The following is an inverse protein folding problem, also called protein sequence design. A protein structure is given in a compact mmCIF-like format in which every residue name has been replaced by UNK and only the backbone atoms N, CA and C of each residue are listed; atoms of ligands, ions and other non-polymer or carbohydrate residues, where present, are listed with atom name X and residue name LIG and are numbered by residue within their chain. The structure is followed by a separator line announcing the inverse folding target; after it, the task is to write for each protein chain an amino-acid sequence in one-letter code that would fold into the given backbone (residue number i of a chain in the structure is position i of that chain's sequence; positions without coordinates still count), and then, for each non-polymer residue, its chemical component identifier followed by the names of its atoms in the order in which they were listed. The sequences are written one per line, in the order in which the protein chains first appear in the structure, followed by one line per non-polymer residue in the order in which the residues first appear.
data_IF_641676140404
#
_entry.id   IF_641676140404
#
_cell.length_a   1.000
_cell.length_b   1.000
_cell.length_c   1.000
_cell.angle_alpha   90.00
_cell.angle_beta   90.00
_cell.angle_gamma   90.00
#
_symmetry.space_group_name_H-M   'P 1'
#
loop_
_entity.id
_entity.type
_entity.pdbx_description
1 polymer ?
#
# COMPACT_ATOMS: atom_id res chain seq x y z
N UNK A 1 -15.94 8.56 -18.05
CA UNK A 1 -14.53 9.95 -17.62
C UNK A 1 -14.42 10.04 -16.16
N UNK A 2 -13.47 10.30 -15.83
CA UNK A 2 -13.04 10.20 -14.51
C UNK A 2 -12.24 11.13 -13.61
N UNK A 3 -12.38 11.46 -12.70
CA UNK A 3 -11.24 12.31 -12.13
C UNK A 3 -10.63 12.23 -11.21
N UNK A 4 -9.26 12.70 -11.73
CA UNK A 4 -8.12 11.83 -10.93
C UNK A 4 -7.40 13.25 -10.64
N UNK A 5 -6.45 13.20 -9.26
CA UNK A 5 -6.17 14.08 -8.44
C UNK A 5 -4.60 13.34 -8.09
N UNK A 6 -3.44 13.39 -9.03
CA UNK A 6 -2.34 13.28 -9.27
C UNK A 6 -1.52 13.89 -7.82
N UNK A 7 -1.25 13.46 -7.30
CA UNK A 7 0.03 13.62 -5.95
C UNK A 7 1.59 12.67 -7.03
N UNK A 8 2.18 13.68 -7.33
CA UNK A 8 3.58 13.37 -7.89
C UNK A 8 4.05 13.64 -7.11
N UNK A 9 5.47 12.50 -7.03
CA UNK A 9 6.77 12.36 -6.12
C UNK A 9 6.90 12.71 -4.86
N UNK A 10 5.70 12.32 -4.11
CA UNK A 10 5.38 12.87 -2.42
C UNK A 10 6.91 11.93 -1.91
N UNK A 11 7.88 12.66 -0.95
CA UNK A 11 8.73 11.96 -0.67
C UNK A 11 8.68 11.89 0.60
N UNK A 12 8.84 11.09 1.15
CA UNK A 12 8.14 10.70 2.54
C UNK A 12 9.50 9.96 3.55
N UNK A 13 9.57 10.78 4.85
CA UNK A 13 10.69 10.08 5.79
C UNK A 13 9.98 9.29 6.95
N UNK A 14 11.10 7.77 6.70
CA UNK A 14 10.39 7.39 8.21
C UNK A 14 8.85 6.96 8.24
N UNK A 15 8.79 6.36 6.95
CA UNK A 15 7.28 5.91 6.98
C UNK A 15 7.26 4.20 7.08
N UNK A 16 6.51 3.56 8.06
CA UNK A 16 6.06 2.00 8.24
C UNK A 16 6.25 1.40 7.70
N UNK A 17 7.51 0.50 7.46
CA UNK A 17 7.77 -0.97 6.40
C UNK A 17 7.59 -1.56 7.38
N UNK A 18 6.93 -1.91 8.36
CA UNK A 18 6.51 -3.00 8.80
C UNK A 18 4.81 -3.21 8.85
N UNK A 19 4.62 -3.88 7.54
CA UNK A 19 3.19 -3.73 6.81
C UNK A 19 2.23 -4.51 7.50
N UNK A 20 2.65 -5.85 7.85
CA UNK A 20 1.88 -6.72 8.93
C UNK A 20 2.75 -7.82 10.08
N UNK A 21 2.39 -8.32 10.53
CA UNK A 21 3.15 -9.23 11.30
C UNK A 21 4.09 -10.31 10.66
N UNK A 22 4.45 -10.26 9.83
CA UNK A 22 4.77 -11.08 8.60
C UNK A 22 5.64 -10.77 7.61
N UNK A 23 5.34 -9.33 7.19
CA UNK A 23 5.80 -8.58 6.24
C UNK A 23 6.62 -7.35 6.18
N UNK A 24 7.91 -6.95 6.07
CA UNK A 24 8.57 -5.51 6.18
C UNK A 24 9.12 -5.39 4.75
N UNK A 25 8.70 -4.14 4.64
CA UNK A 25 9.15 -3.54 3.37
C UNK A 25 8.44 -2.30 2.57
N UNK A 26 7.38 -2.70 1.31
CA UNK A 26 6.13 -1.22 1.22
C UNK A 26 5.51 -1.17 2.29
N UNK A 27 4.64 0.10 2.69
CA UNK A 27 3.43 0.00 3.60
C UNK A 27 2.41 -0.63 3.08
N UNK A 28 1.52 -1.30 4.25
CA UNK A 28 0.14 -1.78 4.19
C UNK A 28 -0.71 -0.77 3.09
N UNK A 29 -1.61 -1.22 2.52
CA UNK A 29 -2.84 -0.52 1.45
C UNK A 29 -3.16 0.07 2.34
N UNK A 30 -3.86 0.18 3.71
CA UNK A 30 -4.86 0.58 4.44
C UNK A 30 -4.01 1.64 5.19
N UNK A 31 -2.76 1.81 5.21
CA UNK A 31 -2.39 3.21 5.64
C UNK A 31 -2.20 4.20 4.59
N UNK A 32 -2.61 3.45 3.03
CA UNK A 32 -2.71 4.72 2.10
C UNK A 32 -3.76 4.93 2.19
N UNK A 33 -4.55 3.99 1.83
CA UNK A 33 -6.32 4.71 1.92
C UNK A 33 -6.62 5.25 2.95
N UNK A 34 -6.35 5.16 4.45
CA UNK A 34 -6.15 5.76 5.80
C UNK A 34 -5.57 7.16 5.23
N UNK A 35 -4.43 7.33 4.80
CA UNK A 35 -3.91 8.89 4.54
C UNK A 35 -5.16 9.63 3.70
N UNK A 36 -5.63 9.15 2.55
CA UNK A 36 -6.25 9.61 1.25
C UNK A 36 -7.26 9.42 1.76
N UNK A 37 -8.59 9.17 3.17
CA UNK A 37 -9.39 9.56 3.62
C UNK A 37 -9.51 10.36 4.92
N UNK A 38 -7.94 10.13 5.53
CA UNK A 38 -7.66 11.61 6.36
C UNK A 38 -7.99 13.05 5.30
N UNK A 39 -6.94 12.91 4.17
CA UNK A 39 -7.02 14.05 3.07
C UNK A 39 -8.23 14.83 2.84
N UNK A 40 -8.83 13.78 2.35
CA UNK A 40 -11.01 14.09 2.38
C UNK A 40 -11.53 15.17 3.64
N UNK A 41 -10.86 14.08 5.07
CA UNK A 41 -11.52 14.66 5.80
C UNK A 41 -11.23 16.29 6.26
N UNK A 42 -10.09 16.75 6.11
CA UNK A 42 -9.48 17.62 6.01
C UNK A 42 -10.02 18.92 4.79
N UNK A 43 -10.02 18.03 3.46
CA UNK A 43 -10.58 18.93 2.61
C UNK A 43 -11.96 19.95 2.85
N UNK A 44 -12.79 18.53 3.30
CA UNK A 44 -14.44 19.10 3.73
C UNK A 44 -14.23 20.13 5.23
N UNK A 45 -13.31 19.93 5.86
CA UNK A 45 -13.24 20.82 7.30
C UNK A 45 -12.68 22.38 6.80
N UNK A 46 -12.19 22.14 5.32
CA UNK A 46 -11.72 23.42 4.88
C UNK A 46 -12.42 23.49 4.06
N UNK A 47 -13.59 23.60 3.38
CA UNK A 47 -14.70 24.47 2.85
C UNK A 47 -15.27 23.66 1.43
N UNK A 48 -14.98 21.90 1.24
CA UNK A 48 -15.19 20.99 0.54
C UNK A 48 -16.31 20.05 0.62
N UNK A 49 -16.87 20.27 1.23
CA UNK A 49 -17.70 19.36 2.49
C UNK A 49 -18.35 18.19 1.31
N UNK A 50 -18.84 18.54 0.06
CA UNK A 50 -18.96 17.51 -0.87
C UNK A 50 -18.34 16.92 -1.82
N UNK A 51 -16.89 16.85 -1.27
CA UNK A 51 -15.72 16.31 -1.83
C UNK A 51 -15.81 14.67 -1.09
N UNK A 52 -15.56 13.80 -2.17
CA UNK A 52 -15.49 12.27 -1.73
C UNK A 52 -14.48 12.27 -2.73
N UNK A 53 -13.91 11.42 -2.18
CA UNK A 53 -12.56 10.27 -2.69
C UNK A 53 -13.11 8.95 -2.46
N UNK A 54 -13.29 8.43 -3.85
CA UNK A 54 -13.44 6.71 -3.85
C UNK A 54 -12.44 5.93 -4.13
N UNK A 55 -11.39 6.02 -4.88
CA UNK A 55 -10.26 5.23 -4.84
C UNK A 55 -9.12 5.69 -4.33
N UNK A 56 -8.15 4.77 -4.86
CA UNK A 56 -6.70 5.34 -4.83
C UNK A 56 -5.86 4.33 -5.44
N UNK A 57 -5.04 4.91 -6.04
CA UNK A 57 -3.77 4.23 -6.60
C UNK A 57 -2.46 4.80 -5.86
N UNK A 58 -1.39 4.05 -5.69
CA UNK A 58 -0.41 4.20 -5.07
C UNK A 58 1.10 3.59 -6.31
N UNK A 59 2.06 4.47 -6.21
CA UNK A 59 2.68 4.53 -7.35
C UNK A 59 3.97 4.67 -6.58
N UNK A 60 4.91 3.71 -6.79
CA UNK A 60 6.35 3.77 -5.87
C UNK A 60 7.20 3.79 -7.00
N UNK A 61 8.33 4.78 -6.87
CA UNK A 61 9.65 5.39 -7.86
C UNK A 61 10.72 4.53 -7.38
N UNK A 62 10.60 4.73 -5.66
CA UNK A 62 11.67 4.43 -4.60
C UNK A 62 11.35 4.26 -3.90
N UNK A 63 12.01 3.34 -2.93
CA UNK A 63 11.91 3.19 -1.67
C UNK A 63 13.26 2.52 -1.21
N UNK A 64 13.69 3.05 0.02
CA UNK A 64 15.15 2.31 1.12
C UNK A 64 14.70 2.40 2.11
N UNK A 65 14.29 0.47 2.29
CA UNK A 65 14.42 0.42 3.57
C UNK A 65 15.97 0.33 4.76
N UNK A 66 15.01 1.05 6.16
CA UNK A 66 16.52 1.37 7.40
C UNK A 66 16.70 -0.27 7.58
N UNK A 67 17.52 -0.49 6.81
CA UNK A 67 18.14 -2.55 7.47
C UNK A 67 19.82 -1.97 7.03
N UNK A 68 20.38 -2.55 7.74
CA UNK A 68 21.96 -3.19 8.13
C UNK A 68 21.97 -4.77 7.31
N UNK A 69 23.20 -4.76 6.98
CA UNK A 69 23.71 -6.47 6.37
C UNK A 69 25.02 -5.72 6.87
N UNK A 70 25.72 -6.63 7.60
CA UNK A 70 26.91 -6.73 8.43
C UNK A 70 27.61 -7.82 7.26
N UNK A 71 29.51 -7.84 7.62
CA UNK A 71 30.11 -8.69 6.50
C UNK A 71 29.61 -10.13 7.41
N UNK A 72 29.53 -10.79 6.57
CA UNK A 72 29.11 -12.11 7.11
C UNK A 72 27.50 -12.37 7.08
N UNK A 73 27.01 -11.23 7.42
CA UNK A 73 25.64 -11.83 7.78
C UNK A 73 24.33 -12.53 6.70
N UNK A 74 23.85 -13.41 6.65
CA UNK A 74 22.95 -13.86 5.78
C UNK A 74 21.81 -12.87 5.63
N UNK A 75 21.12 -12.78 6.65
CA UNK A 75 19.81 -12.01 6.66
C UNK A 75 20.33 -10.09 7.22
N UNK A 76 19.74 -9.39 6.31
CA UNK A 76 19.55 -7.78 6.87
C UNK A 76 18.75 -8.08 8.34
N UNK A 77 19.42 -6.85 9.14
CA UNK A 77 18.42 -6.54 10.27
C UNK A 77 17.60 -5.10 10.53
N UNK A 78 17.16 -4.43 11.07
CA UNK A 78 16.23 -3.50 10.91
C UNK A 78 17.24 -2.21 11.78
N UNK A 79 17.19 -1.08 11.03
CA UNK A 79 18.09 -0.32 12.21
C UNK A 79 16.88 0.59 12.83
N UNK A 80 17.11 0.04 14.44
CA UNK A 80 16.20 0.98 15.37
C UNK A 80 16.33 1.95 15.48
N UNK A 81 16.07 2.97 16.52
CA UNK A 81 16.08 4.68 17.32
C UNK A 81 16.64 4.34 18.73
N UNK A 82 17.62 5.16 19.17
CA UNK A 82 17.56 5.34 20.43
C UNK A 82 16.02 6.40 20.98
N UNK A 83 15.59 5.84 21.90
CA UNK A 83 14.32 6.28 22.90
C UNK A 83 14.80 6.41 23.92
N UNK A 84 14.25 7.52 24.54
CA UNK A 84 14.72 8.56 25.75
C UNK A 84 14.93 7.35 26.78
N UNK A 85 15.70 7.89 27.69
CA UNK A 85 15.61 7.22 29.02
C UNK A 85 14.20 7.16 30.08
N UNK A 86 14.22 5.97 30.44
CA UNK A 86 13.34 5.61 31.63
C UNK A 86 13.25 7.02 32.53
N UNK A 87 12.41 6.82 34.00
CA UNK A 87 12.36 7.81 34.91
C UNK A 87 13.19 7.25 36.06
N UNK A 88 14.39 6.32 35.89
CA UNK A 88 15.47 5.60 36.49
C UNK A 88 16.97 5.87 35.94
N UNK A 89 16.41 6.54 34.40
CA UNK A 89 17.70 6.96 33.84
C UNK A 89 18.43 5.49 33.09
N UNK A 90 17.33 4.51 33.38
CA UNK A 90 17.64 3.45 32.32
C UNK A 90 17.44 3.22 30.45
N UNK A 91 18.12 2.77 30.14
CA UNK A 91 17.38 2.46 28.73
C UNK A 91 15.95 1.60 28.23
N UNK A 92 15.46 2.16 28.19
CA UNK A 92 13.98 1.38 28.21
C UNK A 92 13.87 0.02 27.30
N UNK A 93 13.03 -0.76 26.92
CA UNK A 93 12.83 -1.57 26.29
C UNK A 93 13.02 -1.64 24.97
N UNK A 94 13.72 -2.16 23.96
CA UNK A 94 13.64 -1.97 22.00
C UNK A 94 12.18 -2.37 21.71
N UNK A 95 12.00 -1.82 21.05
CA UNK A 95 10.78 -2.31 20.12
C UNK A 95 11.49 -2.10 18.78
N UNK A 96 10.89 -3.25 18.77
CA UNK A 96 11.29 -3.21 16.89
C UNK A 96 10.27 -2.55 15.99
N UNK A 97 10.79 -1.52 15.24
CA UNK A 97 10.14 -0.95 14.16
C UNK A 97 10.62 -0.40 13.00
N UNK A 98 10.53 -1.41 11.73
CA UNK A 98 10.71 -1.10 10.53
C UNK A 98 10.45 -0.06 9.72
N UNK A 99 11.58 0.93 9.36
CA UNK A 99 10.95 2.12 8.62
C UNK A 99 11.82 1.87 7.39
N UNK A 100 11.27 2.65 5.94
CA UNK A 100 11.79 3.18 5.03
C UNK A 100 11.42 4.68 4.83
N UNK A 101 12.36 4.93 3.78
CA UNK A 101 12.01 6.19 2.79
C UNK A 101 11.14 5.94 1.63
N UNK A 102 10.87 6.63 1.09
CA UNK A 102 9.78 6.76 0.07
C UNK A 102 9.82 7.24 -1.26
N UNK A 103 9.60 7.64 -2.52
CA UNK A 103 9.42 8.38 -3.26
C UNK A 103 7.99 7.94 -4.24
N UNK A 104 6.95 8.51 -3.78
CA UNK A 104 5.72 7.53 -4.41
C UNK A 104 4.92 8.89 -5.34
N UNK A 105 4.01 8.45 -5.90
CA UNK A 105 2.70 9.05 -6.76
C UNK A 105 1.53 8.55 -6.05
N UNK A 106 0.44 9.26 -5.96
CA UNK A 106 -0.94 8.72 -5.47
C UNK A 106 -1.84 9.40 -6.81
N UNK A 107 -2.49 8.78 -7.37
CA UNK A 107 -3.61 8.61 -7.85
C UNK A 107 -5.18 8.43 -7.39
N UNK A 108 -6.03 9.61 -6.94
CA UNK A 108 -7.09 9.60 -6.04
C UNK A 108 -8.57 10.23 -7.14
N UNK A 109 -8.99 9.51 -7.32
CA UNK A 109 -10.14 9.33 -7.57
C UNK A 109 -10.82 9.89 -6.73
N UNK A 110 -12.00 11.09 -7.66
CA UNK A 110 -12.83 12.15 -7.28
C UNK A 110 -13.78 12.11 -8.04
N UNK A 111 -15.37 12.24 -7.16
CA UNK A 111 -16.44 12.24 -8.22
C UNK A 111 -16.67 13.35 -8.77
N UNK A 112 -16.95 14.73 -8.23
CA UNK A 112 -16.97 15.88 -8.88
C UNK A 112 -16.59 17.71 -7.69
N UNK A 113 -16.05 18.12 -8.44
CA UNK A 113 -15.50 19.11 -7.59
C UNK A 113 -16.90 20.40 -7.80
N UNK A 114 -16.89 20.99 -7.15
CA UNK A 114 -17.67 21.86 -6.71
C UNK A 114 -17.92 23.33 -7.98
N UNK A 115 -18.85 23.47 -8.50
CA UNK A 115 -18.73 24.25 -9.79
C UNK A 115 -18.48 25.68 -9.68
N UNK A 116 -18.19 26.00 -8.22
CA UNK A 116 -17.63 27.13 -7.92
C UNK A 116 -16.44 27.22 -7.58
N UNK A 117 -15.47 25.81 -7.90
CA UNK A 117 -13.92 26.28 -7.52
C UNK A 117 -12.97 25.71 -8.80
N UNK A 118 -12.30 26.93 -9.16
CA UNK A 118 -11.46 26.38 -9.54
C UNK A 118 -10.43 25.36 -9.57
N UNK A 119 -9.73 24.91 -10.48
CA UNK A 119 -8.55 24.04 -10.34
C UNK A 119 -7.68 24.37 -9.76
N UNK A 120 -7.46 25.51 -9.97
CA UNK A 120 -5.55 26.16 -9.04
C UNK A 120 -6.21 26.39 -7.83
N UNK A 121 -7.56 26.77 -7.33
CA UNK A 121 -7.68 26.66 -6.11
C UNK A 121 -7.73 25.55 -5.64
N UNK A 122 -8.48 24.67 -5.79
CA UNK A 122 -7.87 23.31 -5.46
C UNK A 122 -7.34 22.77 -5.23
N UNK A 123 -6.50 22.80 -6.07
CA UNK A 123 -5.10 22.48 -6.24
C UNK A 123 -4.35 22.79 -4.57
N UNK A 124 -4.52 24.53 -4.59
CA UNK A 124 -3.61 25.42 -3.45
C UNK A 124 -4.34 24.81 -2.09
N UNK A 125 -5.54 24.42 -2.20
CA UNK A 125 -6.55 23.60 -1.27
C UNK A 125 -5.57 22.40 -0.16
N UNK A 126 -5.70 21.86 -1.43
CA UNK A 126 -4.61 20.24 -1.38
C UNK A 126 -3.48 20.61 -0.55
N UNK A 127 -3.11 21.33 -1.45
CA UNK A 127 -1.52 21.58 -0.95
C UNK A 127 -1.10 21.96 0.34
N UNK A 128 -1.72 23.27 1.06
CA UNK A 128 -2.21 23.43 2.64
C UNK A 128 -2.39 22.12 3.50
N UNK A 129 -2.90 21.10 3.14
CA UNK A 129 -2.91 19.70 3.53
C UNK A 129 -2.31 18.74 3.76
N UNK A 130 -0.63 18.97 2.40
CA UNK A 130 -0.06 18.10 2.93
C UNK A 130 0.65 17.62 3.75
N UNK A 131 1.26 18.63 3.92
CA UNK A 131 2.41 18.52 5.40
C UNK A 131 1.58 17.86 7.05
N UNK A 132 0.29 18.44 6.88
CA UNK A 132 -0.53 18.17 7.76
C UNK A 132 -1.06 17.13 8.02
N UNK A 133 -0.47 15.89 7.27
CA UNK A 133 -1.04 13.81 7.10
C UNK A 133 0.54 13.19 7.35
N UNK A 134 0.26 12.73 7.83
CA UNK A 134 1.05 11.92 7.84
C UNK A 134 1.02 10.54 6.78
N UNK A 135 2.00 9.99 6.01
CA UNK A 135 1.67 9.05 4.94
C UNK A 135 2.60 7.69 5.26
N UNK A 136 1.94 7.09 5.82
CA UNK A 136 2.35 6.03 6.33
C UNK A 136 2.43 5.82 7.43
N UNK A 137 2.78 6.83 8.46
CA UNK A 137 2.96 7.20 9.74
C UNK A 137 4.27 8.14 9.53
N UNK A 138 4.95 8.31 8.19
CA UNK A 138 6.07 8.68 7.67
C UNK A 138 5.75 10.32 7.08
N UNK A 139 6.56 10.89 7.88
CA UNK A 139 6.71 12.75 7.53
C UNK A 139 7.00 12.95 5.77
N UNK A 140 6.02 13.93 5.33
CA UNK A 140 6.49 14.80 4.05
C UNK A 140 7.15 15.59 3.85
N UNK A 141 8.60 15.04 3.20
CA UNK A 141 9.52 16.32 2.85
C UNK A 141 9.38 17.41 2.29
N UNK A 142 9.51 16.35 0.79
CA UNK A 142 8.55 17.06 -0.21
C UNK A 142 7.84 16.34 -1.62
N UNK A 143 7.35 17.43 -2.29
CA UNK A 143 6.00 16.98 -3.54
C UNK A 143 6.34 17.77 -4.90
N UNK A 144 6.11 17.13 -5.53
CA UNK A 144 5.80 17.84 -7.06
C UNK A 144 4.38 18.29 -6.91
N UNK A 145 4.21 19.62 -7.76
CA UNK A 145 2.79 20.25 -7.70
C UNK A 145 1.61 19.27 -8.40
N UNK A 146 0.55 19.08 -7.45
CA UNK A 146 -0.23 18.18 -7.55
C UNK A 146 -1.21 18.60 -8.76
N UNK A 147 -2.09 17.54 -9.79
CA UNK A 147 -2.37 17.74 -10.54
C UNK A 147 -3.69 17.13 -10.80
N UNK A 148 -4.38 17.46 -11.29
CA UNK A 148 -6.10 17.07 -11.97
C UNK A 148 -5.85 16.46 -13.19
N UNK A 149 -6.28 15.64 -13.41
CA UNK A 149 -6.51 14.81 -14.52
C UNK A 149 -7.80 13.90 -15.20
N UNK A 150 -8.47 14.30 -16.09
CA UNK A 150 -9.29 13.74 -16.38
C UNK A 150 -8.68 12.80 -17.59
N UNK A 151 -9.27 11.47 -16.95
CA UNK A 151 -9.08 9.80 -17.84
C UNK A 151 -10.55 9.25 -18.42
N UNK A 152 -10.21 9.79 -19.86
CA UNK A 152 -11.75 9.47 -20.98
C UNK A 152 -11.24 8.13 -21.38
N UNK A 153 -9.91 7.62 -21.77
CA UNK A 153 -9.60 7.08 -23.20
C UNK A 153 -8.56 6.60 -22.46
N UNK A 154 -8.29 5.21 -23.79
CA UNK A 154 -6.84 4.63 -23.39
C UNK A 154 -5.39 5.30 -23.60
N UNK A 155 -5.92 6.52 -24.48
CA UNK A 155 -4.74 7.92 -24.65
C UNK A 155 -4.45 7.98 -23.41
N UNK A 156 -5.09 9.34 -22.75
CA UNK A 156 -5.33 9.88 -21.50
C UNK A 156 -4.83 8.99 -19.97
N UNK A 157 -4.98 7.90 -20.48
CA UNK A 157 -4.58 6.36 -19.50
C UNK A 157 -2.61 6.36 -19.77
N UNK A 158 -2.82 6.18 -21.48
CA UNK A 158 -0.91 6.14 -21.36
C UNK A 158 -0.38 7.10 -21.30
N UNK A 159 -1.25 8.83 -21.55
CA UNK A 159 -0.07 9.64 -21.09
C UNK A 159 0.09 9.94 -19.68
N UNK A 160 -0.75 9.29 -18.60
CA UNK A 160 -1.03 9.39 -17.25
C UNK A 160 0.03 7.83 -16.96
N UNK A 161 0.34 6.71 -18.02
CA UNK A 161 0.92 5.78 -17.33
C UNK A 161 2.54 6.29 -17.69
N UNK A 162 3.00 7.01 -18.92
CA UNK A 162 4.20 7.36 -19.21
C UNK A 162 4.88 8.53 -17.87
N UNK A 163 3.92 9.70 -17.43
CA UNK A 163 4.06 11.06 -16.63
C UNK A 163 5.02 10.02 -15.26
N UNK A 164 4.17 8.58 -14.92
CA UNK A 164 4.49 7.81 -13.47
C UNK A 164 5.96 6.79 -14.20
N UNK A 165 6.57 6.79 -15.23
CA UNK A 165 7.54 6.00 -15.24
C UNK A 165 8.76 7.13 -15.40
N UNK A 166 9.94 6.53 -14.63
CA UNK A 166 10.17 5.31 -14.24
C UNK A 166 9.30 4.84 -13.04
N UNK A 167 8.90 3.84 -12.70
CA UNK A 167 8.10 3.47 -11.43
C UNK A 167 7.69 1.87 -11.41
N UNK A 168 6.98 1.51 -10.01
CA UNK A 168 6.07 0.17 -10.09
C UNK A 168 5.25 0.77 -9.50
N UNK A 169 3.93 0.09 -9.99
CA UNK A 169 2.78 -0.08 -9.37
C UNK A 169 2.65 -1.42 -8.85
N UNK A 170 1.65 -1.21 -7.65
CA UNK A 170 1.21 -2.19 -6.98
C UNK A 170 -0.21 -3.12 -7.02
N UNK A 171 -0.37 -4.31 -7.97
CA UNK A 171 -1.80 -5.22 -8.19
C UNK A 171 -1.74 -5.63 -7.26
N UNK A 172 -3.12 -6.16 -6.76
CA UNK A 172 -3.40 -7.18 -6.35
C UNK A 172 -3.37 -8.87 -7.09
N UNK A 173 -3.33 -9.41 -6.20
CA UNK A 173 -3.19 -10.89 -7.20
C UNK A 173 -3.34 -11.88 -6.35
N UNK A 174 -4.77 -11.67 -5.55
CA UNK A 174 -5.00 -12.26 -4.87
C UNK A 174 -5.81 -13.99 -5.66
N UNK A 175 -5.83 -13.43 -6.76
CA UNK A 175 -6.60 -14.71 -7.86
C UNK A 175 -5.63 -15.80 -7.28
N UNK A 176 -4.11 -15.81 -7.52
CA UNK A 176 -3.38 -16.90 -7.54
C UNK A 176 -3.46 -17.42 -6.42
N UNK A 177 -3.26 -16.85 -5.14
CA UNK A 177 -4.07 -17.27 -3.79
C UNK A 177 -5.73 -18.58 -3.71
N UNK A 178 -6.22 -17.59 -4.20
CA UNK A 178 -7.55 -18.56 -4.35
C UNK A 178 -7.55 -19.69 -5.70
N UNK A 179 -6.87 -19.36 -6.16
CA UNK A 179 -6.93 -21.02 -7.48
C UNK A 179 -6.03 -22.02 -6.65
N UNK A 180 -5.14 -21.77 -6.24
CA UNK A 180 -4.44 -22.64 -5.06
C UNK A 180 -5.37 -23.16 -4.48
N UNK A 181 -5.99 -22.80 -3.55
CA UNK A 181 -6.58 -23.01 -2.43
C UNK A 181 -7.66 -23.86 -2.94
N UNK A 182 -8.21 -23.37 -3.49
CA UNK A 182 -9.05 -24.37 -4.38
C UNK A 182 -8.44 -25.96 -5.35
N UNK A 183 -7.13 -26.15 -5.45
CA UNK A 183 -6.84 -26.81 -5.71
C UNK A 183 -5.81 -27.68 -4.27
N UNK A 184 -6.59 -27.19 -2.97
CA UNK A 184 -6.56 -27.84 -1.51
C UNK A 184 -5.00 -27.38 -0.86
N UNK A 185 -4.14 -26.52 -1.35
CA UNK A 185 -3.18 -25.86 -0.61
C UNK A 185 -3.80 -25.02 0.50
N UNK A 186 -2.98 -25.13 1.52
CA UNK A 186 -3.01 -24.47 2.72
C UNK A 186 -3.09 -22.87 2.40
N UNK A 187 -3.39 -21.99 2.94
CA UNK A 187 -3.29 -20.40 2.81
C UNK A 187 -1.50 -19.86 2.35
N UNK A 188 -1.08 -19.86 4.00
CA UNK A 188 -0.04 -19.76 3.95
C UNK A 188 1.10 -20.72 2.93
N UNK A 189 0.79 -22.07 2.83
CA UNK A 189 1.69 -22.61 1.96
C UNK A 189 1.39 -22.18 0.64
N UNK A 190 0.21 -21.74 0.45
CA UNK A 190 0.04 -21.24 -1.32
C UNK A 190 0.95 -19.76 -1.16
N UNK A 191 0.69 -19.15 -0.53
CA UNK A 191 1.45 -17.80 -0.25
C UNK A 191 3.24 -17.69 -0.58
N UNK A 192 3.99 -18.69 0.33
CA UNK A 192 4.88 -19.03 0.54
C UNK A 192 4.85 -19.64 -0.90
N UNK A 193 5.14 -20.55 -1.53
CA UNK A 193 5.51 -21.19 -2.82
C UNK A 193 5.55 -20.48 -4.07
N UNK A 194 4.32 -18.94 -4.04
CA UNK A 194 4.66 -17.91 -5.08
C UNK A 194 5.82 -17.25 -4.69
N UNK A 195 5.92 -17.11 -3.91
CA UNK A 195 7.56 -16.30 -2.76
C UNK A 195 8.76 -16.71 -2.84
N UNK A 196 8.53 -18.28 -3.05
CA UNK A 196 9.76 -18.82 -2.88
C UNK A 196 10.58 -19.19 -4.30
N UNK A 197 12.50 -19.10 -4.37
CA UNK A 197 12.67 -19.71 -5.47
C UNK A 197 12.61 -21.07 -5.51
N UNK A 198 12.33 -22.15 -5.83
CA UNK A 198 12.74 -23.28 -6.07
C UNK A 198 14.14 -24.12 -7.10
N UNK A 199 15.03 -24.92 -6.35
CA UNK A 199 16.16 -25.14 -6.92
C UNK A 199 15.88 -26.82 -7.52
N UNK A 200 15.83 -26.77 -8.81
CA UNK A 200 15.79 -28.32 -9.45
C UNK A 200 17.13 -28.54 -10.02
N UNK A 201 17.63 -30.33 -9.36
CA UNK A 201 18.47 -30.55 -10.43
C UNK A 201 18.11 -31.96 -11.22
N UNK A 202 19.01 -31.74 -12.50
CA UNK A 202 18.30 -32.73 -13.76
C UNK A 202 19.40 -33.28 -14.22
N UNK A 203 19.60 -34.54 -14.14
CA UNK A 203 20.97 -35.55 -14.63
C UNK A 203 20.68 -35.22 -16.37
N UNK A 204 21.21 -34.77 -16.85
CA UNK A 204 21.54 -34.73 -18.59
C UNK A 204 23.23 -35.27 -18.86
N UNK A 205 23.00 -36.61 -19.71
CA UNK A 205 24.14 -37.03 -20.09
C UNK A 205 24.81 -37.27 -19.55
N UNK A 206 25.63 -37.67 -17.92
CA UNK A 206 25.98 -37.38 -17.08
C UNK A 206 26.55 -36.21 -16.04
N UNK A 207 25.99 -34.70 -16.76
CA UNK A 207 26.04 -33.57 -16.33
C UNK A 207 24.68 -33.32 -15.62
N UNK A 208 25.24 -32.79 -14.07
CA UNK A 208 23.89 -31.74 -13.48
C UNK A 208 23.68 -30.77 -13.50
N UNK A 209 22.69 -30.29 -14.36
CA UNK A 209 22.24 -28.75 -14.49
C UNK A 209 21.07 -29.02 -13.34
N UNK A 210 21.60 -27.27 -12.88
CA UNK A 210 21.01 -26.51 -11.37
C UNK A 210 20.24 -25.82 -12.35
N UNK A 211 18.47 -25.76 -12.31
CA UNK A 211 17.70 -24.45 -12.59
C UNK A 211 17.30 -23.81 -11.03
N UNK A 212 17.17 -22.62 -11.09
CA UNK A 212 15.83 -21.73 -9.92
C UNK A 212 15.31 -20.97 -10.94
N UNK A 213 13.62 -21.80 -10.11
CA UNK A 213 12.85 -20.94 -10.87
C UNK A 213 11.74 -20.47 -9.84
N UNK A 214 10.81 -19.32 -9.83
CA UNK A 214 9.71 -19.21 -9.31
C UNK A 214 8.49 -20.25 -9.76
N UNK A 215 7.40 -20.37 -9.29
CA UNK A 215 6.57 -20.73 -9.54
C UNK A 215 5.36 -19.95 -11.11
N UNK A 216 5.51 -18.79 -10.89
CA UNK A 216 5.04 -17.85 -11.76
C UNK A 216 6.12 -16.16 -11.70
N UNK A 217 6.24 -15.81 -12.88
CA UNK A 217 6.79 -14.42 -13.60
C UNK A 217 6.41 -13.45 -12.81
N UNK A 218 6.80 -12.74 -12.23
CA UNK A 218 7.10 -11.34 -11.88
C UNK A 218 7.42 -11.39 -10.72
N UNK A 219 7.26 -9.91 -10.10
CA UNK A 219 7.50 -9.52 -9.02
C UNK A 219 6.44 -9.32 -8.33
N UNK A 220 6.02 -10.51 -7.60
CA UNK A 220 5.41 -11.03 -6.60
C UNK A 220 5.97 -10.82 -5.10
N UNK A 221 4.69 -10.41 -4.18
CA UNK A 221 5.23 -9.77 -3.08
C UNK A 221 4.18 -10.31 -1.88
N UNK A 222 4.16 -10.25 -0.67
CA UNK A 222 3.36 -10.58 0.11
C UNK A 222 2.83 -9.08 0.63
N UNK A 223 1.58 -8.57 0.72
CA UNK A 223 0.33 -7.14 1.15
C UNK A 223 -0.24 -7.59 1.89
N UNK A 224 -0.12 -6.52 2.58
CA UNK A 224 -0.99 -6.31 4.09
C UNK A 224 -2.35 -5.62 3.43
N UNK A 225 -3.53 -5.94 3.31
CA UNK A 225 -4.23 -5.72 2.29
C UNK A 225 -5.98 -5.16 3.08
N UNK A 226 -5.60 -5.64 4.43
CA UNK A 226 -6.62 -5.30 5.71
C UNK A 226 -7.17 -5.67 6.59
N UNK A 227 -8.22 -6.00 7.26
CA UNK A 227 -8.19 -6.88 8.70
C UNK A 227 -9.35 -7.93 8.85
N UNK A 228 -9.46 -9.02 9.80
CA UNK A 228 -10.21 -9.80 9.70
C UNK A 228 -11.11 -9.44 11.05
N UNK A 229 -12.27 -9.52 11.66
CA UNK A 229 -12.04 -9.47 12.81
C UNK A 229 -12.46 -10.54 13.70
N UNK A 230 -11.55 -10.54 14.66
CA UNK A 230 -12.04 -11.85 15.58
C UNK A 230 -12.66 -11.76 16.71
N UNK A 231 -13.40 -10.89 16.94
CA UNK A 231 -14.33 -10.79 17.98
C UNK A 231 -15.89 -9.64 17.56
N UNK A 232 -16.85 -9.81 18.47
CA UNK A 232 -17.63 -9.00 18.15
C UNK A 232 -17.97 -7.25 18.38
N UNK A 233 -18.36 -6.88 17.58
CA UNK A 233 -18.57 -5.65 17.61
C UNK A 233 -18.96 -5.06 19.02
N UNK A 234 -18.53 -4.02 19.89
CA UNK A 234 -18.90 -3.52 21.18
C UNK A 234 -17.97 -2.45 21.76
N UNK A 235 -17.79 -2.04 22.92
CA UNK A 235 -17.50 -1.29 23.60
C UNK A 235 -15.86 -1.43 24.67
N UNK A 236 -15.24 -1.30 24.26
CA UNK A 236 -13.67 -1.69 24.97
C UNK A 236 -13.29 -0.40 25.78
N UNK A 237 -12.83 -1.13 27.40
CA UNK A 237 -12.54 -0.35 28.28
C UNK A 237 -11.87 1.52 28.10
N UNK A 238 -10.51 1.38 27.49
CA UNK A 238 -9.31 2.11 26.49
C UNK A 238 -9.66 2.48 25.04
N UNK A 239 -11.03 2.62 24.68
CA UNK A 239 -11.47 2.53 23.46
C UNK A 239 -10.98 4.31 22.64
N UNK A 240 -10.40 4.00 21.68
CA UNK A 240 -9.31 5.63 21.49
C UNK A 240 -10.78 6.48 21.17
N UNK A 241 -12.38 6.40 20.59
CA UNK A 241 -13.42 7.27 20.65
C UNK A 241 -14.68 6.31 21.15
N UNK A 242 -15.14 6.86 22.01
CA UNK A 242 -16.20 6.28 23.11
C UNK A 242 -17.58 5.99 22.05
N UNK A 243 -17.69 7.05 20.55
CA UNK A 243 -18.74 6.99 20.44
C UNK A 243 -19.02 5.78 19.43
N UNK A 244 -17.62 5.49 18.67
CA UNK A 244 -17.10 4.61 17.71
C UNK A 244 -17.13 3.11 18.13
N UNK A 245 -17.94 1.67 17.80
CA UNK A 245 -18.14 0.27 18.33
C UNK A 245 -16.50 0.06 17.69
N UNK A 246 -16.09 -1.18 18.87
CA UNK A 246 -14.60 -1.47 19.16
C UNK A 246 -14.85 -2.81 18.31
N UNK A 247 -13.51 -3.46 17.66
CA UNK A 247 -14.02 -4.79 17.08
C UNK A 247 -11.94 -5.04 17.28
N UNK A 248 -11.12 -6.34 18.15
CA UNK A 248 -10.41 -6.89 17.77
C UNK A 248 -10.34 -7.65 16.40
N UNK A 249 -9.19 -7.41 15.61
CA UNK A 249 -8.87 -7.65 14.02
C UNK A 249 -7.72 -8.17 14.31
N UNK A 250 -7.31 -9.15 13.49
CA UNK A 250 -5.86 -9.55 12.81
C UNK A 250 -5.81 -9.32 11.32
N UNK A 251 -4.59 -8.96 11.18
CA UNK A 251 -3.95 -8.72 9.35
C UNK A 251 -4.51 -9.57 8.42
N UNK A 252 -4.88 -9.43 7.56
CA UNK A 252 -4.82 -9.86 6.60
C UNK A 252 -4.29 -9.72 5.06
N UNK A 253 -3.10 -10.82 5.08
CA UNK A 253 -2.04 -10.74 3.85
C UNK A 253 -2.64 -11.69 2.64
N UNK A 254 -1.89 -11.19 1.80
CA UNK A 254 -2.31 -11.83 0.47
C UNK A 254 -1.23 -11.49 -0.85
N UNK A 255 -1.24 -11.84 -1.88
CA UNK A 255 -0.32 -11.77 -2.87
C UNK A 255 -0.31 -10.49 -3.88
N UNK A 256 0.98 -9.77 -4.13
CA UNK A 256 0.55 -8.31 -5.04
C UNK A 256 1.68 -8.52 -5.77
N UNK A 257 1.49 -8.10 -6.96
CA UNK A 257 2.42 -7.70 -8.00
C UNK A 257 3.13 -6.23 -8.26
N UNK A 258 4.21 -5.94 -8.08
CA UNK A 258 5.02 -4.69 -8.83
C UNK A 258 5.10 -5.09 -10.07
N UNK A 259 4.14 -4.07 -10.61
CA UNK A 259 4.53 -4.03 -12.35
C UNK A 259 4.69 -2.48 -12.79
N UNK A 260 5.31 -2.55 -13.85
CA UNK A 260 5.97 -0.93 -14.48
C UNK A 260 4.57 -0.10 -15.07
N UNK A 261 4.19 0.69 -14.96
CA UNK A 261 2.81 1.48 -15.29
C UNK A 261 2.28 0.96 -16.82
N UNK A 262 3.59 1.24 -17.81
CA UNK A 262 3.21 0.77 -19.13
C UNK A 262 2.36 -0.50 -19.23
N UNK A 263 1.97 -1.38 -18.24
CA UNK A 263 1.72 -2.65 -18.33
C UNK A 263 0.19 -2.62 -18.08
N UNK A 264 -0.45 -1.71 -17.25
CA UNK A 264 -2.13 -1.05 -16.85
C UNK A 264 -2.38 -0.90 -18.41
N UNK A 265 -3.80 -1.59 -18.35
CA UNK A 265 -4.47 -1.36 -19.28
C UNK A 265 -5.87 -1.18 -18.94
N UNK A 266 -6.20 -1.23 -17.77
CA UNK A 266 -7.26 -0.16 -17.34
C UNK A 266 -6.93 0.59 -16.17
N UNK A 267 -7.41 1.77 -15.81
CA UNK A 267 -7.11 2.39 -14.93
C UNK A 267 -7.67 1.28 -13.67
N UNK A 268 -9.13 0.81 -13.40
CA UNK A 268 -8.77 -0.13 -12.29
C UNK A 268 -8.11 -0.86 -11.74
N UNK A 269 -7.33 -1.21 -12.62
CA UNK A 269 -5.94 -2.72 -12.07
C UNK A 269 -4.98 -0.85 -11.81
N UNK A 270 -5.01 0.26 -11.30
CA UNK A 270 -4.26 1.08 -10.03
C UNK A 270 -5.13 1.24 -9.20
N UNK A 271 -6.54 1.39 -9.31
CA UNK A 271 -6.93 2.40 -8.47
C UNK A 271 -7.69 0.51 -7.17
N UNK A 272 -7.12 1.18 -5.82
CA UNK A 272 -7.86 0.45 -4.52
C UNK A 272 -9.07 1.24 -4.25
N UNK A 273 -9.71 0.23 -3.51
CA UNK A 273 -11.07 1.35 -2.39
C UNK A 273 -11.30 0.22 -1.43
N UNK A 274 -11.75 0.83 -0.55
CA UNK A 274 -12.28 0.06 0.48
C UNK A 274 -13.43 -0.42 0.21
N UNK A 275 -13.56 -1.74 1.01
CA UNK A 275 -15.07 -2.73 1.00
C UNK A 275 -14.69 -3.89 2.38
N UNK A 276 -16.36 -3.44 2.32
CA UNK A 276 -16.72 -4.31 4.30
C UNK A 276 -17.60 -5.45 3.52
N UNK A 277 -16.82 -6.43 4.18
CA UNK A 277 -17.60 -7.77 4.19
C UNK A 277 -18.15 -8.01 5.32
N UNK A 278 -19.48 -7.76 5.61
CA UNK A 278 -20.10 -7.58 6.75
C UNK A 278 -20.40 -9.91 7.37
N UNK A 279 -20.89 -10.47 6.51
CA UNK A 279 -20.67 -11.91 6.85
C UNK A 279 -19.41 -12.49 7.22
N UNK A 280 -18.62 -11.93 6.53
CA UNK A 280 -17.13 -12.33 7.21
C UNK A 280 -16.43 -11.51 8.43
N UNK A 281 -16.73 -10.34 8.17
CA UNK A 281 -16.21 -9.57 8.95
C UNK A 281 -14.73 -9.09 8.54
N UNK A 282 -14.94 -8.80 7.63
CA UNK A 282 -13.35 -8.24 7.04
C UNK A 282 -13.68 -6.75 6.51
N UNK A 283 -12.06 -6.12 6.39
CA UNK A 283 -12.47 -5.04 5.98
C UNK A 283 -11.13 -4.92 5.21
N UNK A 284 -11.68 -4.53 4.04
CA UNK A 284 -10.46 -4.74 2.74
C UNK A 284 -10.02 -3.56 1.85
N UNK A 285 -9.35 -3.64 1.34
CA UNK A 285 -8.74 -2.73 0.92
C UNK A 285 -8.57 -3.71 -0.65
N UNK A 286 -9.20 -3.44 -1.58
CA UNK A 286 -9.07 -4.28 -2.80
C UNK A 286 -8.63 -3.63 -3.87
N UNK A 287 -8.88 -4.37 -4.99
CA UNK A 287 -9.06 -3.55 -6.62
C UNK A 287 -9.63 -4.62 -6.98
N UNK A 288 -10.71 -4.37 -8.40
CA UNK A 288 -11.82 -5.05 -9.15
C UNK A 288 -10.59 -5.92 -9.69
N UNK A 289 -11.34 -7.15 -9.64
CA UNK A 289 -10.78 -8.50 -10.23
C UNK A 289 -10.43 -8.06 -11.88
N UNK A 290 -9.70 -8.48 -12.23
CA UNK A 290 -8.91 -8.27 -13.53
C UNK A 290 -9.75 -8.70 -14.77
N UNK A 291 -10.87 -9.91 -14.27
CA UNK A 291 -11.32 -10.37 -15.67
C UNK A 291 -13.25 -10.07 -15.55
N UNK A 292 -13.13 -8.78 -14.81
CA UNK A 292 -14.71 -8.02 -14.37
C UNK A 292 -15.30 -7.32 -15.51
#
# INVERSE_FOLDING_TARGET
MRCILLLPKLEIHNANALSSPYTIGFPAMTAWLGAVHALQRRLNQAGHPELRFTRAGVVCHDIKLHTHQGRGDYVQSIIGTGNPLDKNGGRPSFIEEARCDLTVSLLIEYDSLARSVTADGYIKAVEKQLHLIKWASGDLVHYAEPQLKAIDDAKSLRQLTRQLMPSYTLIERRDLMTEAMQDGQDAIDALLDYLTVQHRSQLNDDNIEWTANRKTKGWLVPIANGFQGISELGIAENQRDPDTLHRFAESLVTLGEFIMPYRVKHLDELLWHSHYNADNNLYLIQQNPRNA
#
